data_IF_815570201931
#
_entry.id   IF_815570201931
#
_cell.length_a   1.000
_cell.length_b   1.000
_cell.length_c   1.000
_cell.angle_alpha   90.00
_cell.angle_beta   90.00
_cell.angle_gamma   90.00
#
_symmetry.space_group_name_H-M   'P 1'
#
loop_
_entity.id
_entity.type
_entity.pdbx_description
1 polymer ?
#
# COMPACT_ATOMS: atom_id res chain seq x y z
N UNK A 1 -24.90 -12.56 23.69
CA UNK A 1 -23.87 -13.53 23.05
C UNK A 1 -24.09 -13.87 21.51
N UNK A 2 -25.40 -14.10 21.45
CA UNK A 2 -25.65 -14.59 19.73
C UNK A 2 -25.93 -13.39 18.68
N UNK A 3 -26.40 -11.86 19.13
CA UNK A 3 -25.99 -11.06 18.50
C UNK A 3 -24.65 -10.66 18.04
N UNK A 4 -24.03 -10.35 18.63
CA UNK A 4 -22.22 -10.60 18.92
C UNK A 4 -21.73 -11.44 17.79
N UNK A 5 -22.23 -13.15 17.91
CA UNK A 5 -21.44 -13.68 16.55
C UNK A 5 -22.31 -13.80 15.66
N UNK A 6 -23.64 -13.11 15.29
CA UNK A 6 -24.05 -13.31 14.31
C UNK A 6 -23.31 -11.85 13.32
N UNK A 7 -23.27 -11.10 13.88
CA UNK A 7 -22.64 -9.46 13.53
C UNK A 7 -21.25 -9.97 13.44
N UNK A 8 -20.54 -10.60 14.13
CA UNK A 8 -19.32 -10.70 13.46
C UNK A 8 -18.70 -11.56 12.54
N UNK A 9 -19.96 -12.42 12.58
CA UNK A 9 -19.84 -13.65 11.08
C UNK A 9 -19.81 -12.79 10.30
N UNK A 10 -21.01 -12.33 9.91
CA UNK A 10 -21.19 -11.23 8.79
C UNK A 10 -20.04 -10.15 8.16
N UNK A 11 -19.66 -9.63 9.25
CA UNK A 11 -18.61 -8.93 9.05
C UNK A 11 -17.50 -8.69 9.25
N UNK A 12 -16.64 -10.19 9.64
CA UNK A 12 -16.12 -10.92 9.23
C UNK A 12 -15.81 -11.81 7.39
N UNK A 13 -16.91 -12.35 7.06
CA UNK A 13 -17.16 -12.77 5.97
C UNK A 13 -17.36 -11.42 4.72
N UNK A 14 -18.06 -10.86 4.86
CA UNK A 14 -18.21 -9.44 4.41
C UNK A 14 -16.44 -8.83 3.84
N UNK A 15 -16.05 -8.13 5.33
CA UNK A 15 -14.49 -7.86 5.58
C UNK A 15 -13.71 -8.10 4.72
N UNK A 16 -13.76 -9.72 4.68
CA UNK A 16 -12.54 -10.90 3.79
C UNK A 16 -12.70 -10.40 2.74
N UNK A 17 -13.91 -10.63 1.78
CA UNK A 17 -14.03 -10.37 0.95
C UNK A 17 -13.85 -9.13 0.37
N UNK A 18 -13.79 -7.72 0.85
CA UNK A 18 -14.03 -6.26 0.72
C UNK A 18 -12.67 -6.12 0.57
N UNK A 19 -11.63 -6.97 1.53
CA UNK A 19 -10.27 -6.70 1.43
C UNK A 19 -9.48 -6.82 0.44
N UNK A 20 -10.07 -8.22 -0.29
CA UNK A 20 -9.47 -8.87 -1.40
C UNK A 20 -9.67 -7.81 -2.09
N UNK A 21 -10.88 -7.74 -2.85
CA UNK A 21 -11.10 -7.28 -3.70
C UNK A 21 -10.04 -5.33 -4.08
N UNK A 22 -10.35 -4.70 -2.47
CA UNK A 22 -9.62 -3.91 -2.42
C UNK A 22 -7.94 -3.72 -2.85
N UNK A 23 -7.29 -4.99 -2.34
CA UNK A 23 -6.13 -5.35 -2.86
C UNK A 23 -6.09 -5.42 -4.33
N UNK A 24 -6.73 -6.43 -5.12
CA UNK A 24 -6.51 -6.26 -6.72
C UNK A 24 -6.75 -5.51 -7.07
N UNK A 25 -7.67 -4.51 -7.19
CA UNK A 25 -8.23 -3.18 -7.62
C UNK A 25 -6.88 -2.38 -6.90
N UNK A 26 -6.62 -1.86 -5.79
CA UNK A 26 -5.19 -0.78 -5.70
C UNK A 26 -3.94 -1.83 -6.88
N UNK A 27 -3.95 -2.99 -6.24
CA UNK A 27 -2.53 -3.54 -7.51
C UNK A 27 -2.70 -2.39 -8.74
N UNK A 28 -3.63 -3.22 -9.24
CA UNK A 28 -4.07 -2.39 -10.95
C UNK A 28 -4.01 -0.96 -11.43
N UNK A 29 -4.59 -0.26 -9.97
CA UNK A 29 -4.36 1.09 -9.72
C UNK A 29 -3.19 1.74 -9.75
N UNK A 30 -2.47 0.97 -8.83
CA UNK A 30 -0.85 1.23 -8.82
C UNK A 30 -0.16 0.96 -10.17
N UNK A 31 -0.30 -0.43 -11.09
CA UNK A 31 0.53 -0.34 -12.26
C UNK A 31 -0.52 0.68 -13.34
N UNK A 32 -1.38 1.11 -13.21
CA UNK A 32 -1.99 2.29 -14.22
C UNK A 32 -1.29 3.72 -13.99
N UNK A 33 -0.75 3.72 -12.56
CA UNK A 33 -0.33 5.24 -11.90
C UNK A 33 0.97 4.93 -12.65
N UNK A 34 2.05 4.09 -12.76
CA UNK A 34 3.44 4.26 -13.27
C UNK A 34 3.34 4.89 -14.80
N UNK A 35 2.21 4.18 -15.68
CA UNK A 35 1.90 5.00 -16.77
C UNK A 35 1.42 6.48 -17.00
N UNK A 36 0.28 6.08 -16.35
CA UNK A 36 -0.48 7.75 -16.46
C UNK A 36 0.01 8.82 -15.32
N UNK A 37 1.29 8.31 -14.33
CA UNK A 37 1.75 9.46 -13.89
C UNK A 37 2.69 9.22 -13.10
N UNK A 38 3.82 9.34 -13.76
CA UNK A 38 5.07 8.67 -13.50
C UNK A 38 5.83 9.38 -12.36
N UNK A 39 5.37 10.87 -12.21
CA UNK A 39 6.15 11.62 -11.46
C UNK A 39 5.78 10.97 -9.98
N UNK A 40 4.84 11.11 -9.55
CA UNK A 40 3.98 10.54 -8.75
C UNK A 40 4.04 9.30 -7.79
N UNK A 41 4.27 8.10 -8.71
CA UNK A 41 5.24 6.93 -8.35
C UNK A 41 6.84 6.96 -8.18
N UNK A 42 7.28 7.45 -8.87
CA UNK A 42 8.84 8.55 -8.45
C UNK A 42 8.79 8.82 -7.17
N UNK A 43 8.17 9.89 -7.26
CA UNK A 43 7.70 10.29 -5.70
C UNK A 43 7.45 9.33 -4.31
N UNK A 44 6.42 8.13 -4.86
CA UNK A 44 5.95 7.21 -3.82
C UNK A 44 7.18 6.24 -3.41
N UNK A 45 7.98 5.96 -4.39
CA UNK A 45 9.52 4.91 -4.00
C UNK A 45 10.25 6.07 -3.40
N UNK A 46 10.57 7.68 -3.31
CA UNK A 46 11.72 8.45 -3.12
C UNK A 46 13.01 7.79 -4.35
N UNK A 47 12.60 7.35 -5.48
CA UNK A 47 13.08 7.07 -6.63
C UNK A 47 14.02 8.42 -7.04
N UNK A 48 15.14 9.02 -7.03
CA UNK A 48 15.68 9.85 -7.61
C UNK A 48 16.00 10.42 -8.94
N UNK A 49 16.85 8.67 -9.37
CA UNK A 49 17.67 8.53 -10.26
C UNK A 49 16.82 7.05 -10.85
N UNK A 50 16.76 7.35 -12.44
CA UNK A 50 16.30 6.30 -13.07
C UNK A 50 17.19 5.04 -12.47
N UNK A 51 16.69 3.44 -12.32
CA UNK A 51 17.26 2.46 -11.84
C UNK A 51 16.61 1.28 -12.52
N UNK A 52 17.77 0.02 -13.19
CA UNK A 52 17.47 -0.88 -13.94
C UNK A 52 18.22 -2.09 -13.14
N UNK A 53 17.76 -2.82 -12.47
CA UNK A 53 16.07 -3.22 -12.22
C UNK A 53 15.46 -2.29 -11.15
N UNK A 54 14.21 -1.42 -11.09
CA UNK A 54 14.05 -0.91 -10.19
C UNK A 54 13.94 -1.75 -8.94
N UNK A 55 14.27 -1.19 -7.77
CA UNK A 55 14.32 -1.47 -6.51
C UNK A 55 12.99 -0.65 -5.55
N UNK A 56 12.86 -1.22 -4.84
CA UNK A 56 10.90 -0.93 -4.09
C UNK A 56 11.76 -0.31 -2.76
N UNK A 57 11.68 0.72 -2.05
CA UNK A 57 11.93 1.36 -1.11
C UNK A 57 10.67 0.77 0.46
N UNK A 58 11.45 0.10 0.99
CA UNK A 58 10.78 -0.35 2.07
C UNK A 58 10.61 1.08 3.50
N UNK A 59 11.66 1.48 3.55
CA UNK A 59 12.75 2.34 4.29
C UNK A 59 13.46 3.26 4.00
N UNK A 60 13.17 4.63 3.52
CA UNK A 60 14.10 5.63 3.53
C UNK A 60 13.53 6.46 4.51
N UNK A 61 14.83 7.11 5.22
CA UNK A 61 15.02 8.21 6.28
C UNK A 61 16.42 8.78 6.65
N UNK A 62 16.45 10.08 6.08
CA UNK A 62 17.69 10.80 5.61
C UNK A 62 18.71 9.87 5.28
N UNK A 63 19.86 8.95 5.80
CA UNK A 63 20.94 8.50 5.11
C UNK A 63 20.50 6.97 5.50
N UNK A 64 19.41 6.43 6.42
CA UNK A 64 19.31 5.31 5.89
C UNK A 64 18.01 4.73 4.80
N UNK A 65 18.55 3.98 4.14
CA UNK A 65 17.64 3.38 2.77
C UNK A 65 17.92 2.01 3.08
N UNK A 66 16.43 1.25 3.06
CA UNK A 66 16.08 0.24 2.99
C UNK A 66 15.18 -0.24 2.02
N UNK A 67 15.93 -0.57 0.66
CA UNK A 67 15.54 -1.19 -0.48
C UNK A 67 15.75 -2.65 -0.58
N UNK A 68 14.04 -2.83 -1.82
CA UNK A 68 14.24 -4.97 -2.39
C UNK A 68 14.67 -4.70 -3.61
N UNK A 69 15.62 -5.01 -4.32
CA UNK A 69 16.22 -4.89 -5.79
C UNK A 69 14.75 -5.53 -6.48
N UNK A 70 14.20 -5.10 -7.70
CA UNK A 70 13.59 -5.94 -8.55
C UNK A 70 11.81 -5.95 -8.30
N UNK A 71 11.25 -5.84 -6.49
CA UNK A 71 10.85 -5.58 -6.23
C UNK A 71 9.25 -4.56 -6.62
N UNK A 72 9.88 -3.46 -7.14
CA UNK A 72 9.22 -2.26 -7.62
C UNK A 72 8.98 -3.01 -8.84
N UNK A 73 9.76 -3.72 -9.57
CA UNK A 73 9.25 -4.02 -10.71
C UNK A 73 8.22 -5.17 -11.27
N UNK A 74 8.18 -5.94 -10.20
CA UNK A 74 7.29 -6.90 -10.04
C UNK A 74 5.84 -6.48 -9.53
N UNK A 75 5.77 -5.20 -9.00
CA UNK A 75 4.77 -4.53 -8.43
C UNK A 75 3.97 -3.46 -9.27
N UNK A 76 4.99 -2.93 -10.53
CA UNK A 76 4.56 -2.57 -11.78
C UNK A 76 3.98 -2.84 -12.81
N UNK A 77 5.08 -4.08 -13.53
CA UNK A 77 5.09 -4.78 -14.72
C UNK A 77 5.08 -6.16 -14.43
N UNK A 78 4.77 -6.57 -13.57
CA UNK A 78 4.70 -8.22 -13.11
C UNK A 78 6.62 -8.53 -13.97
N UNK A 79 7.44 -7.96 -13.94
CA UNK A 79 8.44 -8.71 -14.68
C UNK A 79 9.51 -8.27 -13.15
N UNK A 80 10.66 -9.02 -13.42
CA UNK A 80 12.05 -8.71 -12.43
C UNK A 80 12.83 -7.43 -12.81
N UNK A 81 12.54 -7.67 -13.68
CA UNK A 81 13.58 -6.98 -14.92
C UNK A 81 12.58 -5.15 -15.64
N UNK A 82 12.83 -4.07 -15.21
CA UNK A 82 12.15 -3.15 -15.76
C UNK A 82 13.04 -1.92 -15.53
N UNK A 83 12.92 -0.72 -16.10
CA UNK A 83 13.56 0.42 -16.20
C UNK A 83 12.07 1.20 -15.42
N UNK A 84 12.57 2.05 -14.49
CA UNK A 84 11.72 2.99 -13.70
C UNK A 84 12.15 4.49 -13.93
N UNK A 85 11.72 5.57 -14.25
CA UNK A 85 12.64 6.89 -14.64
C UNK A 85 12.32 7.87 -12.92
N UNK A 86 13.53 7.82 -12.67
CA UNK A 86 13.50 8.49 -11.73
C UNK A 86 13.00 10.17 -11.43
N UNK A 87 13.25 10.93 -10.32
CA UNK A 87 12.30 11.99 -10.22
C UNK A 87 13.11 13.23 -10.93
N UNK A 88 14.35 13.07 -10.99
CA UNK A 88 15.67 13.99 -11.73
C UNK A 88 15.06 13.82 -13.52
N UNK A 89 15.09 12.82 -13.84
CA UNK A 89 15.18 12.85 -14.91
C UNK A 89 13.93 12.76 -15.93
N UNK A 90 12.36 12.61 -14.66
CA UNK A 90 11.17 13.06 -15.07
C UNK A 90 10.77 14.73 -15.10
N UNK A 91 11.70 15.52 -14.16
CA UNK A 91 11.63 16.42 -13.93
C UNK A 91 12.18 17.68 -15.28
N UNK A 92 13.23 17.03 -15.46
CA UNK A 92 13.81 17.04 -16.69
C UNK A 92 13.06 17.53 -17.84
N UNK A 93 12.27 15.85 -18.19
CA UNK A 93 11.25 15.65 -19.38
C UNK A 93 9.98 16.61 -19.61
N UNK A 94 9.77 16.78 -18.03
CA UNK A 94 8.66 17.94 -17.86
C UNK A 94 9.09 19.00 -18.02
N UNK A 95 10.10 19.77 -17.75
CA UNK A 95 10.73 21.05 -17.75
C UNK A 95 10.86 21.20 -19.61
N UNK A 96 11.14 19.99 -20.48
CA UNK A 96 11.20 19.63 -21.95
C UNK A 96 9.87 19.92 -22.58
N UNK A 97 8.82 19.65 -21.75
CA UNK A 97 7.57 19.75 -22.39
C UNK A 97 6.80 20.28 -22.29
N UNK A 98 6.42 20.83 -20.44
CA UNK A 98 5.46 22.28 -20.04
C UNK A 98 6.23 23.29 -19.93
N UNK A 99 7.46 23.34 -19.96
CA UNK A 99 8.00 24.69 -19.92
C UNK A 99 8.89 25.02 -18.48
N UNK A 100 10.00 25.55 -17.93
CA UNK A 100 10.67 26.04 -17.47
C UNK A 100 9.76 25.79 -15.97
N UNK A 101 10.17 25.19 -14.84
CA UNK A 101 8.57 24.91 -13.74
C UNK A 101 9.20 23.90 -12.65
N UNK A 102 8.77 23.69 -11.68
CA UNK A 102 8.89 22.29 -10.63
C UNK A 102 8.28 21.86 -10.81
N UNK A 103 7.92 20.38 -11.28
CA UNK A 103 6.96 19.48 -11.52
C UNK A 103 7.33 18.48 -10.51
N UNK A 104 8.00 18.53 -9.29
CA UNK A 104 8.28 17.49 -8.14
C UNK A 104 7.33 17.64 -7.44
N UNK A 105 6.44 17.15 -7.16
CA UNK A 105 5.81 17.23 -5.59
C UNK A 105 6.34 16.68 -4.06
N UNK A 106 5.64 16.79 -3.51
CA UNK A 106 6.10 17.11 -1.77
C UNK A 106 6.93 15.23 -1.56
N UNK A 107 8.10 14.97 -1.64
CA UNK A 107 8.61 14.01 -1.99
C UNK A 107 7.67 13.15 -1.05
N UNK A 108 8.60 13.60 0.60
CA UNK A 108 8.14 13.05 1.71
C UNK A 108 6.86 12.62 2.12
N UNK A 109 6.02 13.52 1.78
CA UNK A 109 4.79 13.38 2.01
C UNK A 109 3.86 12.55 1.09
N UNK A 110 4.45 12.46 -0.25
CA UNK A 110 4.09 11.07 -1.15
C UNK A 110 4.17 9.88 -0.56
N UNK A 111 5.49 9.84 -0.04
CA UNK A 111 6.33 8.55 0.19
C UNK A 111 6.01 8.16 1.43
N UNK A 112 5.57 8.72 2.47
CA UNK A 112 5.01 8.41 3.78
C UNK A 112 3.63 8.30 3.52
N UNK A 113 2.59 8.57 2.98
CA UNK A 113 1.59 8.82 2.43
C UNK A 113 1.06 7.35 2.06
N UNK A 114 2.23 7.07 1.11
CA UNK A 114 1.93 5.57 0.47
C UNK A 114 2.17 4.34 1.28
N UNK A 115 3.22 4.49 2.20
CA UNK A 115 3.47 3.44 2.99
C UNK A 115 2.68 3.80 4.52
N UNK A 116 1.90 4.64 5.01
CA UNK A 116 0.65 4.64 5.77
C UNK A 116 -0.28 3.79 4.96
N UNK A 117 -0.66 4.10 4.02
CA UNK A 117 -1.76 3.49 3.14
C UNK A 117 -1.57 2.01 2.94
N UNK A 118 -0.61 1.68 2.27
CA UNK A 118 -0.26 0.03 2.25
C UNK A 118 -0.02 -0.57 2.92
N UNK A 119 0.96 -0.31 4.14
CA UNK A 119 0.99 -0.45 5.43
C UNK A 119 -0.17 -0.92 6.21
N UNK A 120 -1.49 -0.15 6.08
CA UNK A 120 -2.95 0.24 6.63
C UNK A 120 -3.57 -1.18 6.24
N UNK A 121 -3.62 -0.91 4.94
CA UNK A 121 -4.32 -1.86 3.77
C UNK A 121 -3.37 -3.66 4.06
N UNK A 122 -2.39 -3.62 4.02
CA UNK A 122 -1.60 -5.35 4.45
C UNK A 122 -1.58 -5.33 5.74
N UNK A 123 -2.05 -4.87 6.86
CA UNK A 123 -2.21 -5.19 8.26
C UNK A 123 -3.83 -5.31 8.32
N UNK A 124 -4.57 -5.07 7.38
CA UNK A 124 -5.97 -5.50 7.42
C UNK A 124 -6.36 -7.13 6.74
N UNK A 125 -5.32 -7.48 5.82
CA UNK A 125 -5.75 -8.45 5.49
C UNK A 125 -5.17 -9.85 6.21
N UNK A 126 -4.38 -9.74 6.76
CA UNK A 126 -4.05 -10.53 7.97
C UNK A 126 -4.98 -10.61 9.31
N UNK A 127 -5.56 -9.65 9.18
CA UNK A 127 -6.59 -9.51 10.63
C UNK A 127 -7.61 -10.11 9.92
N UNK A 128 -8.20 -10.11 8.79
CA UNK A 128 -9.30 -10.70 8.11
C UNK A 128 -9.33 -12.05 8.07
N UNK A 129 -8.39 -12.47 7.46
CA UNK A 129 -7.62 -13.83 8.16
C UNK A 129 -8.00 -14.40 9.38
N UNK A 130 -7.53 -13.85 10.02
CA UNK A 130 -7.52 -13.81 11.56
C UNK A 130 -8.74 -13.92 11.86
N UNK A 131 -10.09 -13.40 11.90
CA UNK A 131 -11.58 -12.90 12.22
C UNK A 131 -12.12 -14.25 11.29
N UNK A 132 -11.66 -14.77 10.26
CA UNK A 132 -11.77 -16.23 9.45
C UNK A 132 -11.79 -17.22 10.72
N UNK A 133 -10.19 -17.14 10.52
CA UNK A 133 -10.06 -18.31 11.64
C UNK A 133 -10.14 -18.52 13.15
N UNK A 134 -10.93 -17.55 13.80
CA UNK A 134 -11.80 -17.55 15.04
C UNK A 134 -13.09 -18.15 14.63
N UNK A 135 -13.79 -17.38 13.88
CA UNK A 135 -15.06 -17.78 13.44
C UNK A 135 -15.59 -19.09 12.88
N UNK A 136 -14.23 -19.87 12.14
CA UNK A 136 -14.85 -21.22 11.70
C UNK A 136 -13.99 -22.99 12.99
N UNK A 137 -13.15 -21.24 13.69
CA UNK A 137 -12.33 -22.25 15.21
C UNK A 137 -13.44 -22.07 16.26
N UNK A 138 -14.90 -21.76 15.82
CA UNK A 138 -15.60 -21.68 17.14
C UNK A 138 -15.02 -20.99 18.71
N UNK A 139 -13.87 -20.51 18.25
CA UNK A 139 -13.70 -19.49 19.02
C UNK A 139 -13.49 -18.58 20.00
N UNK A 140 -14.74 -17.72 18.98
CA UNK A 140 -15.27 -16.75 19.48
C UNK A 140 -15.85 -16.05 20.95
N UNK A 141 -15.74 -17.08 21.78
CA UNK A 141 -16.43 -17.35 23.14
C UNK A 141 -15.14 -17.20 24.16
N UNK A 142 -14.24 -17.56 23.47
CA UNK A 142 -12.80 -18.08 24.19
C UNK A 142 -11.68 -17.53 24.61
N UNK A 143 -11.10 -16.05 24.26
CA UNK A 143 -10.88 -15.01 24.88
C UNK A 143 -10.76 -13.58 24.22
N UNK A 144 -10.84 -12.73 25.62
CA UNK A 144 -11.91 -11.37 25.28
C UNK A 144 -10.43 -10.29 24.82
N UNK A 145 -9.28 -11.00 24.72
CA UNK A 145 -7.91 -9.82 24.23
C UNK A 145 -7.81 -10.07 22.89
N UNK A 146 -8.42 -11.21 22.36
CA UNK A 146 -8.10 -10.99 20.94
C UNK A 146 -9.08 -11.07 20.22
N UNK A 147 -10.32 -10.18 20.60
CA UNK A 147 -11.35 -9.44 20.40
C UNK A 147 -11.28 -8.11 19.85
N UNK A 148 -10.43 -7.43 21.26
CA UNK A 148 -9.68 -6.33 21.71
C UNK A 148 -8.83 -6.24 20.47
N UNK A 149 -8.43 -6.94 19.73
CA UNK A 149 -7.58 -6.18 18.29
C UNK A 149 -8.11 -5.55 17.26
N UNK A 150 -9.65 -6.44 16.89
CA UNK A 150 -10.37 -5.77 16.09
C UNK A 150 -11.49 -4.32 16.41
N UNK A 151 -10.86 -4.03 17.49
CA UNK A 151 -11.50 -2.41 18.11
C UNK A 151 -10.47 -1.72 17.67
N UNK A 152 -9.24 -2.02 17.98
CA UNK A 152 -8.31 -1.01 16.87
C UNK A 152 -7.99 -1.19 15.51
N UNK A 153 -8.53 -2.29 15.62
CA UNK A 153 -8.66 -2.14 13.88
C UNK A 153 -9.69 -1.23 12.92
N UNK A 154 -10.38 -0.80 13.90
CA UNK A 154 -11.29 0.06 13.29
C UNK A 154 -10.64 0.93 12.42
N UNK A 155 -9.83 1.50 13.31
CA UNK A 155 -8.74 2.72 12.74
C UNK A 155 -7.85 2.56 11.41
N UNK A 156 -7.95 1.40 10.83
CA UNK A 156 -7.03 0.61 10.07
C UNK A 156 -7.44 1.43 8.64
N UNK A 157 -9.36 1.34 8.54
CA UNK A 157 -10.07 1.59 7.09
C UNK A 157 -9.54 3.19 7.09
N UNK A 158 -9.61 4.32 8.49
CA UNK A 158 -9.50 5.55 7.94
C UNK A 158 -8.01 6.18 7.51
N UNK A 159 -7.28 5.64 7.98
CA UNK A 159 -5.27 5.32 7.92
C UNK A 159 -5.48 5.50 6.58
N UNK A 160 -6.02 4.43 6.10
CA UNK A 160 -5.97 3.55 4.82
C UNK A 160 -6.54 4.52 3.60
N UNK A 161 -7.38 5.40 3.77
CA UNK A 161 -8.41 6.17 3.11
C UNK A 161 -7.28 8.15 3.40
N UNK A 162 -7.18 8.01 4.42
CA UNK A 162 -6.60 9.45 4.51
C UNK A 162 -5.26 9.79 3.91
N UNK A 163 -4.29 8.63 3.84
CA UNK A 163 -2.96 8.87 2.77
C UNK A 163 -3.21 8.10 1.77
#
# INVERSE_FOLDING_TARGET
VDLFRRSFQIAAIAGSIAIVFIGINGHGQAQHMVEAQPMKMAAAEALWNTESPASFSILTIGNIDIRVPGALCLLSYNTLDCEIKGINDLQAQFEGEFGPGNYIPPVAVVYWSFRFMVGAGSLMLPLAMYALFLLFGNKLEKPRRSLHLFVWAIALPFIGNTF
#
